data_IF_042221795571
#
_entry.id   IF_042221795571
#
_cell.length_a   1.000
_cell.length_b   1.000
_cell.length_c   1.000
_cell.angle_alpha   90.00
_cell.angle_beta   90.00
_cell.angle_gamma   90.00
#
_symmetry.space_group_name_H-M   'P 1'
#
loop_
_entity.id
_entity.type
_entity.pdbx_description
1 polymer ?
#
# COMPACT_ATOMS: atom_id res chain seq x y z
N UNK A 1 30.59 15.52 -4.63
CA UNK A 1 29.11 15.19 -5.44
C UNK A 1 28.94 17.20 -6.30
N UNK A 2 28.89 16.68 -7.48
CA UNK A 2 29.06 17.71 -8.87
C UNK A 2 27.82 18.42 -8.71
N UNK A 3 27.83 20.01 -8.52
CA UNK A 3 26.57 21.02 -8.12
C UNK A 3 25.78 20.90 -9.48
N UNK A 4 24.29 21.14 -9.12
CA UNK A 4 23.34 21.20 -10.47
C UNK A 4 23.79 22.50 -11.55
N UNK A 5 24.61 23.10 -10.74
CA UNK A 5 25.08 24.32 -12.10
C UNK A 5 25.85 24.06 -13.05
N UNK A 6 26.62 23.15 -13.44
CA UNK A 6 27.50 22.39 -14.10
C UNK A 6 26.69 21.38 -15.36
N UNK A 7 25.71 21.25 -15.11
CA UNK A 7 24.40 20.35 -16.51
C UNK A 7 23.81 21.84 -16.94
N UNK A 8 23.89 21.35 -18.26
CA UNK A 8 23.29 22.60 -19.26
C UNK A 8 21.72 22.77 -18.55
N UNK A 9 21.33 23.54 -18.54
CA UNK A 9 19.67 23.98 -18.35
C UNK A 9 18.26 23.08 -18.41
N UNK A 10 18.75 22.29 -19.72
CA UNK A 10 17.94 21.10 -20.72
C UNK A 10 18.37 19.09 -20.32
N UNK A 11 19.42 19.43 -19.47
CA UNK A 11 19.48 18.32 -19.19
C UNK A 11 18.92 18.22 -17.36
N UNK A 12 18.46 19.14 -16.87
CA UNK A 12 18.22 19.25 -15.57
C UNK A 12 16.70 18.37 -15.45
N UNK A 13 16.98 17.71 -14.21
CA UNK A 13 15.55 16.90 -13.89
C UNK A 13 14.80 18.22 -13.01
N UNK A 14 13.60 17.94 -12.70
CA UNK A 14 12.29 18.51 -12.20
C UNK A 14 12.95 18.89 -10.53
N UNK A 15 14.08 19.48 -10.11
CA UNK A 15 14.58 19.08 -8.74
C UNK A 15 13.66 19.70 -7.72
N UNK A 16 12.75 20.46 -7.77
CA UNK A 16 11.65 20.51 -6.83
C UNK A 16 11.11 19.41 -6.82
N UNK A 17 10.03 18.65 -7.70
CA UNK A 17 9.42 17.17 -7.37
C UNK A 17 10.75 16.50 -6.61
N UNK A 18 12.16 16.09 -7.03
CA UNK A 18 12.23 15.53 -6.80
C UNK A 18 12.82 15.22 -5.41
N UNK A 19 13.13 16.99 -4.87
CA UNK A 19 13.27 17.60 -3.50
C UNK A 19 12.32 17.17 -2.09
N UNK A 20 10.86 17.48 -2.90
CA UNK A 20 9.76 17.34 -1.90
C UNK A 20 9.63 15.53 -1.93
N UNK A 21 9.63 14.88 -3.07
CA UNK A 21 9.41 13.79 -2.86
C UNK A 21 10.57 12.91 -1.94
N UNK A 22 11.60 13.51 -1.83
CA UNK A 22 13.10 12.25 -1.05
C UNK A 22 12.43 13.09 0.41
N UNK A 23 11.96 13.92 0.53
CA UNK A 23 11.14 14.42 2.32
C UNK A 23 10.10 14.16 2.62
N UNK A 24 9.29 13.55 1.24
CA UNK A 24 8.22 13.12 2.01
C UNK A 24 8.43 11.33 2.41
N UNK A 25 9.44 10.65 1.61
CA UNK A 25 9.65 9.52 1.83
C UNK A 25 10.40 9.22 2.87
N UNK A 26 11.43 10.38 2.63
CA UNK A 26 12.44 9.70 4.16
C UNK A 26 11.75 10.17 5.77
N UNK A 27 10.74 11.73 5.68
CA UNK A 27 10.00 11.90 6.37
C UNK A 27 9.15 10.65 7.04
N UNK A 28 8.21 9.92 6.10
CA UNK A 28 7.52 8.80 6.46
C UNK A 28 8.29 7.63 6.72
N UNK A 29 9.55 7.45 6.47
CA UNK A 29 10.62 6.42 6.84
C UNK A 29 10.90 6.40 8.31
N UNK A 30 11.11 7.26 8.58
CA UNK A 30 11.67 7.58 9.97
C UNK A 30 10.42 7.83 10.84
N UNK A 31 9.39 7.88 10.77
CA UNK A 31 7.99 8.19 11.29
C UNK A 31 7.41 6.56 11.49
N UNK A 32 7.88 5.92 10.41
CA UNK A 32 7.45 4.28 10.83
C UNK A 32 8.78 4.00 11.66
N UNK A 33 9.81 4.29 11.50
CA UNK A 33 10.84 3.97 12.71
C UNK A 33 10.66 4.15 13.80
N UNK A 34 9.90 5.24 14.28
CA UNK A 34 9.70 6.21 15.45
C UNK A 34 8.15 5.55 16.01
N UNK A 35 7.22 4.57 14.94
CA UNK A 35 6.35 3.80 15.48
C UNK A 35 7.03 2.13 16.20
N UNK A 36 7.85 2.27 15.60
CA UNK A 36 8.40 1.00 15.91
C UNK A 36 9.00 0.82 17.41
N UNK A 37 9.65 2.16 17.81
CA UNK A 37 10.50 2.54 18.28
C UNK A 37 9.63 2.27 19.98
N UNK A 38 8.54 3.22 19.49
CA UNK A 38 7.38 3.45 20.42
C UNK A 38 6.64 2.27 21.11
N UNK A 39 6.49 1.26 20.22
CA UNK A 39 5.69 -0.04 19.84
C UNK A 39 6.71 -0.58 21.05
N UNK A 40 7.89 -0.98 20.72
CA UNK A 40 9.23 -1.63 21.81
C UNK A 40 8.79 -0.65 23.27
N UNK A 41 8.76 0.17 22.88
CA UNK A 41 9.00 0.95 24.29
C UNK A 41 7.56 0.63 25.09
N UNK A 42 6.50 0.73 24.31
CA UNK A 42 5.36 0.30 25.10
C UNK A 42 4.86 -0.75 25.83
N UNK A 43 5.51 -1.44 24.92
CA UNK A 43 5.62 -3.03 24.88
C UNK A 43 6.19 -3.66 26.01
N UNK A 44 7.13 -3.05 26.72
CA UNK A 44 7.78 -2.98 27.80
C UNK A 44 7.47 -2.69 28.97
N UNK A 45 6.47 -1.69 29.40
CA UNK A 45 5.42 -1.32 29.81
C UNK A 45 3.88 -2.00 30.19
N UNK A 46 3.47 -2.66 29.29
CA UNK A 46 2.25 -3.95 29.31
C UNK A 46 1.48 -2.61 28.52
N UNK A 47 1.30 -1.57 28.25
CA UNK A 47 0.47 -0.66 27.63
C UNK A 47 0.46 -0.38 26.22
N UNK A 48 0.66 -0.96 25.71
CA UNK A 48 0.35 -1.06 24.46
C UNK A 48 -0.47 -1.23 23.56
N UNK A 49 -1.62 -1.98 24.71
CA UNK A 49 -2.94 -1.90 24.07
C UNK A 49 -3.86 -1.06 24.31
N UNK A 50 -3.66 -0.36 26.02
CA UNK A 50 -4.30 0.78 26.44
C UNK A 50 -4.02 2.39 25.94
N UNK A 51 -3.28 2.17 25.23
CA UNK A 51 -2.67 3.41 24.61
C UNK A 51 -3.56 4.16 23.25
N UNK A 52 -4.55 4.64 23.48
CA UNK A 52 -5.71 4.67 22.59
C UNK A 52 -4.52 6.44 21.43
N UNK A 53 -3.84 7.13 22.08
CA UNK A 53 -3.11 7.97 20.93
C UNK A 53 -2.09 6.72 19.68
N UNK A 54 -1.79 6.03 20.32
CA UNK A 54 -0.74 5.10 20.43
C UNK A 54 -1.41 4.48 18.91
N UNK A 55 -2.79 3.89 19.40
CA UNK A 55 -3.36 2.99 18.28
C UNK A 55 -3.74 4.07 16.71
N UNK A 56 -3.85 4.97 17.27
CA UNK A 56 -4.74 5.78 16.25
C UNK A 56 -3.79 6.39 15.56
N UNK A 57 -2.31 6.74 15.98
CA UNK A 57 -1.17 6.91 14.97
C UNK A 57 -0.98 5.64 14.30
N UNK A 58 -0.60 4.17 14.93
CA UNK A 58 -0.97 3.19 14.04
C UNK A 58 -1.36 2.91 13.24
N UNK A 59 -2.69 3.14 13.18
CA UNK A 59 -3.56 2.90 12.43
C UNK A 59 -3.53 4.20 10.90
N UNK A 60 -3.13 4.99 11.23
CA UNK A 60 -2.66 6.49 10.24
C UNK A 60 -1.52 5.80 9.65
N UNK A 61 -0.33 5.36 10.10
CA UNK A 61 0.78 4.35 9.60
C UNK A 61 0.68 3.80 8.45
N UNK A 62 -0.66 2.52 8.62
CA UNK A 62 -1.06 2.29 8.15
C UNK A 62 -0.96 2.34 6.10
N UNK A 63 -1.58 3.31 5.58
CA UNK A 63 -1.75 3.86 4.51
C UNK A 63 -0.54 4.65 3.99
N UNK A 64 0.32 5.28 4.96
CA UNK A 64 1.16 5.73 5.16
C UNK A 64 2.75 5.53 4.47
N UNK A 65 3.02 3.62 4.57
CA UNK A 65 4.06 3.12 3.69
C UNK A 65 3.60 2.46 2.31
N UNK A 66 2.47 2.56 2.09
CA UNK A 66 2.42 3.22 0.40
C UNK A 66 2.84 4.37 -0.15
N UNK A 67 2.40 5.74 0.85
CA UNK A 67 2.59 6.51 0.14
C UNK A 67 4.45 6.73 -0.31
N UNK A 68 5.10 6.15 1.23
CA UNK A 68 6.47 6.33 1.12
C UNK A 68 6.89 5.72 0.01
N UNK A 69 6.10 4.51 -0.36
CA UNK A 69 6.99 3.55 -1.74
C UNK A 69 6.75 4.47 -3.01
N UNK A 70 5.72 4.83 -3.13
CA UNK A 70 5.04 5.91 -3.87
C UNK A 70 6.03 6.92 -4.35
N UNK A 71 6.33 7.92 -3.22
CA UNK A 71 7.53 8.49 -3.28
C UNK A 71 9.28 8.56 -3.46
N UNK A 72 9.34 7.28 -2.79
CA UNK A 72 10.32 6.85 -3.69
C UNK A 72 11.01 6.46 -4.77
N UNK A 73 9.59 5.71 -5.33
CA UNK A 73 9.77 5.55 -6.75
C UNK A 73 9.38 7.00 -7.74
N UNK A 74 8.91 7.96 -7.56
CA UNK A 74 9.02 9.53 -8.04
C UNK A 74 10.34 9.91 -7.83
N UNK A 75 10.80 9.46 -6.37
CA UNK A 75 12.31 10.16 -6.04
C UNK A 75 13.04 9.51 -7.49
N UNK A 76 13.16 8.21 -7.58
CA UNK A 76 14.18 7.58 -8.61
C UNK A 76 13.96 7.84 -9.77
N UNK A 77 12.86 7.60 -10.76
CA UNK A 77 12.39 7.77 -11.62
C UNK A 77 12.06 9.78 -12.17
N UNK A 78 11.57 10.12 -11.46
CA UNK A 78 11.84 11.83 -11.53
C UNK A 78 13.12 12.17 -11.94
N UNK A 79 14.46 11.63 -10.66
CA UNK A 79 15.39 12.26 -11.10
C UNK A 79 16.35 11.43 -12.32
N UNK A 80 15.78 10.21 -12.75
CA UNK A 80 16.42 10.04 -14.10
C UNK A 80 16.25 11.07 -15.84
N UNK A 81 15.08 11.40 -15.37
CA UNK A 81 14.43 12.27 -16.20
C UNK A 81 15.68 13.68 -16.53
N UNK A 82 15.81 14.09 -17.87
CA UNK A 82 15.14 13.49 -19.33
C UNK A 82 15.84 12.04 -19.90
N UNK A 83 16.29 11.20 -19.41
CA UNK A 83 17.22 10.29 -19.79
C UNK A 83 16.41 9.18 -19.51
N UNK A 84 16.37 8.01 -21.03
CA UNK A 84 15.71 7.04 -20.48
C UNK A 84 17.11 5.89 -19.89
N UNK A 85 17.86 5.64 -20.96
CA UNK A 85 19.23 5.60 -20.65
C UNK A 85 20.24 6.92 -20.64
N UNK A 86 20.99 6.96 -20.26
CA UNK A 86 22.21 8.13 -19.56
C UNK A 86 22.84 7.91 -20.67
N UNK A 87 23.28 8.75 -21.22
CA UNK A 87 24.57 9.15 -22.63
C UNK A 87 23.37 8.99 -23.41
N UNK A 88 22.41 7.59 -24.04
CA UNK A 88 22.27 6.76 -25.23
C UNK A 88 20.90 7.90 -25.71
N UNK A 89 19.93 7.46 -24.76
CA UNK A 89 18.42 7.79 -25.23
C UNK A 89 17.55 9.12 -24.38
N UNK A 90 17.31 9.93 -25.16
CA UNK A 90 16.40 10.63 -24.12
C UNK A 90 15.19 10.06 -24.37
N UNK A 91 14.14 10.86 -23.33
CA UNK A 91 12.78 10.26 -23.16
C UNK A 91 11.29 10.80 -24.08
N UNK A 92 12.50 12.27 -24.87
CA UNK A 92 11.43 12.37 -26.29
C UNK A 92 11.49 11.67 -27.57
N UNK A 93 12.30 10.95 -27.48
CA UNK A 93 12.95 9.91 -28.04
C UNK A 93 12.62 8.42 -28.80
N UNK A 94 12.17 8.43 -26.93
CA UNK A 94 11.61 6.91 -26.85
C UNK A 94 10.19 6.62 -26.90
N UNK A 95 9.29 7.49 -27.64
CA UNK A 95 8.09 7.47 -27.76
C UNK A 95 7.76 7.21 -29.16
N UNK A 96 6.92 5.85 -29.12
CA UNK A 96 6.47 5.72 -30.59
C UNK A 96 5.25 6.38 -30.97
N UNK A 97 5.75 6.96 -32.63
CA UNK A 97 4.50 7.68 -32.86
C UNK A 97 2.67 6.87 -33.68
N UNK A 98 2.17 6.53 -32.53
CA UNK A 98 1.19 6.36 -32.63
C UNK A 98 0.03 7.45 -32.65
N UNK A 99 -1.08 7.51 -33.50
CA UNK A 99 -1.79 8.57 -33.01
C UNK A 99 -2.42 9.22 -31.75
N UNK A 100 -2.09 10.36 -31.54
CA UNK A 100 -2.65 11.02 -30.36
C UNK A 100 -3.88 10.33 -29.71
N UNK A 101 -5.14 10.07 -30.59
CA UNK A 101 -6.45 9.47 -30.10
C UNK A 101 -6.66 7.97 -29.51
N UNK A 102 -5.36 7.45 -30.19
CA UNK A 102 -5.50 5.72 -29.32
C UNK A 102 -4.50 5.73 -28.58
N UNK A 103 -3.69 6.40 -28.25
CA UNK A 103 -2.90 6.79 -27.12
C UNK A 103 -3.78 7.24 -26.01
N UNK A 104 -4.39 8.26 -26.26
CA UNK A 104 -5.82 8.75 -25.03
C UNK A 104 -6.65 8.21 -24.64
N UNK A 105 -6.97 6.89 -25.91
CA UNK A 105 -7.87 5.82 -25.74
C UNK A 105 -7.66 5.14 -24.60
N UNK A 106 -6.46 4.41 -24.99
CA UNK A 106 -5.92 3.12 -24.41
C UNK A 106 -5.05 3.37 -22.82
N UNK A 107 -4.75 4.96 -22.81
CA UNK A 107 -4.83 5.48 -21.45
C UNK A 107 -5.83 5.75 -20.40
N UNK A 108 -7.12 6.05 -21.14
CA UNK A 108 -8.42 5.89 -20.84
C UNK A 108 -9.01 4.87 -20.41
N UNK A 109 -9.28 4.01 -20.83
CA UNK A 109 -9.23 2.91 -20.69
C UNK A 109 -8.69 1.74 -19.74
N UNK A 110 -7.40 2.83 -19.55
CA UNK A 110 -6.33 1.86 -18.44
C UNK A 110 -6.94 2.49 -17.25
N UNK A 111 -7.09 3.79 -16.77
CA UNK A 111 -7.39 4.40 -15.70
C UNK A 111 -8.60 3.80 -15.03
N UNK A 112 -9.46 3.92 -15.90
CA UNK A 112 -10.76 3.17 -15.47
C UNK A 112 -11.06 1.81 -14.68
N UNK A 113 -10.32 0.71 -15.89
CA UNK A 113 -10.28 -0.34 -15.22
C UNK A 113 -9.30 -1.22 -14.26
N UNK A 114 -8.15 0.19 -13.86
CA UNK A 114 -7.32 0.55 -12.76
C UNK A 114 -8.32 1.31 -11.78
N UNK A 115 -9.17 1.59 -12.05
CA UNK A 115 -9.74 2.36 -11.10
C UNK A 115 -10.66 2.04 -10.48
N UNK A 116 -11.89 1.00 -11.42
CA UNK A 116 -12.62 -0.33 -10.87
C UNK A 116 -11.79 -1.32 -10.18
N UNK A 117 -10.86 -1.91 -10.43
CA UNK A 117 -10.47 -3.03 -9.90
C UNK A 117 -10.16 -2.90 -8.27
N UNK A 118 -9.43 -1.32 -8.65
CA UNK A 118 -8.43 -1.24 -7.17
C UNK A 118 -9.44 -0.87 -5.95
N UNK A 119 -11.20 -0.04 -6.70
CA UNK A 119 -12.25 0.48 -6.18
C UNK A 119 -12.70 -0.85 -5.46
N UNK A 120 -12.94 -1.38 -5.81
CA UNK A 120 -13.64 -3.08 -5.74
C UNK A 120 -12.92 -3.93 -4.50
N UNK A 121 -11.51 -3.71 -4.60
CA UNK A 121 -10.80 -4.12 -3.77
C UNK A 121 -10.03 -3.44 -2.60
N UNK A 122 -10.25 -1.96 -3.08
CA UNK A 122 -10.54 -1.45 -1.38
C UNK A 122 -11.81 -1.31 -0.47
N UNK A 123 -13.42 -1.46 -1.41
CA UNK A 123 -14.09 -1.76 -1.02
C UNK A 123 -14.27 -2.74 0.14
N UNK A 124 -13.94 -3.90 -0.49
CA UNK A 124 -14.13 -5.24 -0.29
C UNK A 124 -12.87 -5.61 0.89
N UNK A 125 -11.83 -5.32 1.49
CA UNK A 125 -10.83 -5.06 2.38
C UNK A 125 -11.52 -4.34 3.45
N UNK A 126 -11.70 -3.16 3.06
CA UNK A 126 -12.58 -2.80 4.08
C UNK A 126 -14.01 -3.11 5.01
N UNK A 127 -14.32 -3.85 4.36
CA UNK A 127 -15.82 -4.90 4.77
C UNK A 127 -15.56 -5.86 5.57
N UNK A 128 -13.94 -6.33 4.71
CA UNK A 128 -13.63 -7.42 5.19
C UNK A 128 -13.03 -7.08 6.69
N UNK A 129 -12.31 -5.92 7.00
CA UNK A 129 -11.83 -5.47 8.76
C UNK A 129 -13.10 -4.79 9.17
N UNK A 130 -14.08 -4.42 8.81
CA UNK A 130 -15.00 -3.91 9.37
C UNK A 130 -15.77 -5.54 10.19
N UNK A 131 -15.95 -6.62 9.27
CA UNK A 131 -16.41 -7.38 9.77
C UNK A 131 -15.83 -8.44 10.96
N UNK A 132 -14.41 -7.98 11.67
CA UNK A 132 -13.77 -8.51 12.11
C UNK A 132 -13.03 -9.73 12.57
N UNK A 133 -12.77 -10.39 13.63
CA UNK A 133 -12.16 -11.49 13.52
C UNK A 133 -13.41 -12.25 14.13
N UNK A 134 -13.97 -13.06 13.21
CA UNK A 134 -15.25 -14.22 13.52
C UNK A 134 -14.56 -14.96 14.35
N UNK A 135 -15.44 -15.72 15.75
CA UNK A 135 -14.61 -16.59 16.72
C UNK A 135 -14.53 -17.56 15.68
N UNK A 136 -13.31 -18.34 15.78
CA UNK A 136 -13.69 -19.18 14.84
C UNK A 136 -14.44 -20.70 16.12
N UNK A 137 -15.45 -20.89 16.04
CA UNK A 137 -16.20 -22.00 16.45
C UNK A 137 -14.83 -23.12 16.79
N UNK A 138 -14.52 -23.42 17.47
CA UNK A 138 -13.53 -24.72 17.81
C UNK A 138 -14.26 -25.64 16.68
N UNK A 139 -13.51 -26.52 16.30
CA UNK A 139 -14.25 -27.26 15.38
C UNK A 139 -14.93 -28.64 16.19
N UNK A 140 -16.20 -28.83 15.90
CA UNK A 140 -16.59 -29.68 16.79
C UNK A 140 -16.06 -30.91 16.69
N UNK A 141 -15.53 -31.43 18.26
CA UNK A 141 -15.08 -32.33 18.43
C UNK A 141 -15.33 -34.08 17.76
N UNK A 142 -16.31 -33.92 16.39
CA UNK A 142 -16.36 -34.99 15.53
C UNK A 142 -15.20 -34.97 15.03
N UNK A 143 -14.49 -36.07 14.94
CA UNK A 143 -13.25 -36.24 13.75
C UNK A 143 -14.31 -36.17 12.19
N UNK A 144 -13.34 -35.51 11.41
CA UNK A 144 -13.79 -35.19 9.79
C UNK A 144 -14.19 -36.37 9.30
N UNK A 145 -14.39 -37.66 9.85
CA UNK A 145 -14.62 -38.84 9.24
C UNK A 145 -16.58 -39.52 9.53
N UNK A 146 -17.14 -38.63 10.53
CA UNK A 146 -18.64 -38.80 10.36
C UNK A 146 -19.05 -38.07 9.54
N UNK A 147 -20.05 -37.66 8.56
CA UNK A 147 -20.45 -36.86 8.26
C UNK A 147 -21.97 -36.38 9.12
N UNK A 148 -22.42 -37.15 9.27
CA UNK A 148 -23.86 -38.11 10.06
C UNK A 148 -23.77 -37.24 11.70
N UNK A 149 -22.70 -36.96 11.95
CA UNK A 149 -22.77 -36.43 13.49
C UNK A 149 -23.14 -34.77 13.47
N UNK A 150 -23.02 -33.68 12.24
CA UNK A 150 -23.91 -32.64 12.42
C UNK A 150 -25.40 -32.82 12.47
N UNK A 151 -25.87 -33.87 11.42
CA UNK A 151 -27.26 -34.54 11.56
C UNK A 151 -28.01 -34.50 12.70
N UNK A 152 -27.17 -35.46 14.22
CA UNK A 152 -27.30 -36.30 15.26
C UNK A 152 -27.37 -34.80 16.28
N UNK A 153 -26.16 -33.94 16.29
CA UNK A 153 -26.39 -33.04 17.55
C UNK A 153 -27.80 -31.88 17.02
N UNK A 154 -28.31 -31.92 15.59
CA UNK A 154 -29.35 -31.14 15.50
C UNK A 154 -30.90 -31.73 16.26
N UNK A 155 -30.53 -33.12 16.30
CA UNK A 155 -32.07 -33.85 17.20
C UNK A 155 -32.15 -33.81 18.27
N UNK A 156 -30.84 -33.80 19.11
CA UNK A 156 -30.59 -33.84 20.43
C UNK A 156 -30.98 -32.55 21.44
N UNK A 157 -30.59 -31.78 20.04
CA UNK A 157 -30.85 -29.97 21.16
C UNK A 157 -32.50 -29.86 20.99
N UNK A 158 -32.78 -30.61 19.73
CA UNK A 158 -34.62 -29.92 20.02
C UNK A 158 -35.40 -30.83 20.40
N UNK A 159 -34.76 -32.49 21.57
CA UNK A 159 -35.91 -33.27 21.94
C UNK A 159 -35.51 -32.30 23.62
N UNK A 160 -34.62 -31.55 23.46
CA UNK A 160 -34.42 -30.87 24.96
C UNK A 160 -34.92 -30.01 25.42
N UNK A 161 -35.84 -28.96 24.72
CA UNK A 161 -36.40 -28.23 24.27
C UNK A 161 -38.13 -28.47 24.77
#
# INVERSE_FOLDING_TARGET
VPALKEFAPEDRPNATVVFWSFRLMAGLGMLMLLLGVLALWLRRGGRLYHSRPFLRFALWMGPSGLIAILAGWVTTEVGRQPWVVYGVQRTADAVSAHGDLHMSVSLLTFIVVYSAVFGVGYSYMLRLIRKGPQEVQPATTGTPARPLSAATEGYLQKESR
#
